data_IF_865459955884
#
_entry.id   IF_865459955884
#
_cell.length_a   1.000
_cell.length_b   1.000
_cell.length_c   1.000
_cell.angle_alpha   90.00
_cell.angle_beta   90.00
_cell.angle_gamma   90.00
#
_symmetry.space_group_name_H-M   'P 1'
#
loop_
_entity.id
_entity.type
_entity.pdbx_description
1 polymer ?
#
# COMPACT_ATOMS: atom_id res chain seq x y z
N UNK A 1 31.82 61.69 65.48
CA UNK A 1 33.15 60.51 64.47
C UNK A 1 32.44 59.63 63.93
N UNK A 2 33.12 60.19 62.64
CA UNK A 2 33.00 58.98 61.22
C UNK A 2 31.23 59.00 60.57
N UNK A 3 31.23 60.64 59.36
CA UNK A 3 32.30 60.18 57.90
C UNK A 3 30.78 59.63 57.11
N UNK A 4 30.05 60.05 56.52
CA UNK A 4 30.18 61.15 55.20
C UNK A 4 29.83 59.93 53.72
N UNK A 5 28.59 60.06 53.12
CA UNK A 5 29.07 60.57 51.41
C UNK A 5 27.54 60.22 51.02
N UNK A 6 27.24 61.61 49.80
CA UNK A 6 26.05 61.50 49.04
C UNK A 6 26.77 60.84 47.53
N UNK A 7 26.09 60.87 46.58
CA UNK A 7 24.97 60.13 45.79
C UNK A 7 25.52 59.39 44.91
N UNK A 8 24.53 58.76 44.04
CA UNK A 8 23.82 58.72 42.57
C UNK A 8 23.50 57.66 42.17
N UNK A 9 22.94 58.00 41.17
CA UNK A 9 22.15 57.29 40.24
C UNK A 9 22.81 56.20 39.62
N UNK A 10 22.44 54.92 39.15
CA UNK A 10 22.96 53.94 38.75
C UNK A 10 22.09 53.37 37.09
N UNK A 11 22.44 53.37 36.31
CA UNK A 11 20.97 52.78 35.29
C UNK A 11 20.96 51.33 35.18
N UNK A 12 19.63 50.54 35.43
CA UNK A 12 19.10 49.04 34.52
C UNK A 12 18.46 49.27 33.19
N UNK A 13 19.61 49.13 32.53
CA UNK A 13 19.03 48.99 31.18
C UNK A 13 20.16 47.89 30.71
N UNK A 14 19.39 46.45 30.32
CA UNK A 14 20.05 45.48 29.47
C UNK A 14 19.95 44.20 30.25
N UNK A 15 18.38 43.54 30.27
CA UNK A 15 18.52 41.97 29.90
C UNK A 15 16.69 41.57 29.27
N UNK A 16 16.87 41.73 28.17
CA UNK A 16 15.86 41.59 27.08
C UNK A 16 15.23 41.26 26.15
N UNK A 17 17.22 40.46 25.40
CA UNK A 17 17.15 40.09 24.16
C UNK A 17 17.53 38.75 23.42
N UNK A 18 18.25 37.85 24.79
CA UNK A 18 18.30 36.61 25.05
C UNK A 18 17.49 35.52 24.92
N UNK A 19 16.03 36.05 24.83
CA UNK A 19 15.32 34.69 25.45
C UNK A 19 13.96 34.69 23.69
N UNK A 20 14.76 35.50 22.69
CA UNK A 20 13.62 35.23 21.39
C UNK A 20 14.03 33.75 20.66
N UNK A 21 15.34 33.62 20.94
CA UNK A 21 15.69 33.14 19.59
C UNK A 21 16.26 31.45 19.91
N UNK A 22 16.11 30.89 20.95
CA UNK A 22 15.83 29.67 21.30
C UNK A 22 14.80 29.14 21.34
N UNK A 23 13.45 30.10 21.10
CA UNK A 23 12.00 29.09 21.15
C UNK A 23 11.50 29.04 19.29
N UNK A 24 12.56 29.91 18.41
CA UNK A 24 12.43 29.41 17.32
C UNK A 24 12.68 28.39 16.69
N UNK A 25 14.25 28.01 17.08
CA UNK A 25 14.89 27.10 16.54
C UNK A 25 14.13 25.56 17.02
N UNK A 26 14.03 25.50 18.24
CA UNK A 26 13.52 24.05 18.58
C UNK A 26 11.77 23.53 18.24
N UNK A 27 11.04 24.97 17.59
CA UNK A 27 9.82 24.87 16.69
C UNK A 27 10.21 24.38 15.54
N UNK A 28 11.23 24.72 15.11
CA UNK A 28 11.79 24.55 13.34
C UNK A 28 12.14 23.07 13.57
N UNK A 29 12.82 22.86 14.45
CA UNK A 29 12.86 21.14 14.40
C UNK A 29 12.41 20.51 14.70
N UNK A 30 10.98 20.57 15.73
CA UNK A 30 9.77 20.01 15.89
C UNK A 30 9.35 19.30 14.61
N UNK A 31 9.00 20.56 14.04
CA UNK A 31 8.10 20.88 12.67
C UNK A 31 8.88 20.12 11.57
N UNK A 32 10.14 20.09 11.59
CA UNK A 32 10.54 18.94 10.72
C UNK A 32 10.63 17.82 11.07
N UNK A 33 10.55 17.47 12.27
CA UNK A 33 10.20 15.82 12.88
C UNK A 33 8.80 15.38 12.10
N UNK A 34 8.25 16.54 12.16
CA UNK A 34 6.63 16.10 12.11
C UNK A 34 6.70 16.28 11.05
N UNK A 35 6.66 16.68 9.88
CA UNK A 35 6.94 16.52 8.40
C UNK A 35 7.80 15.33 8.47
N UNK A 36 8.87 14.61 8.87
CA UNK A 36 9.00 13.13 8.45
C UNK A 36 8.28 12.06 8.85
N UNK A 37 7.79 12.39 9.94
CA UNK A 37 6.59 11.13 10.65
C UNK A 37 5.59 10.76 10.22
N UNK A 38 5.30 12.37 8.99
CA UNK A 38 4.42 12.30 8.27
C UNK A 38 4.20 11.87 6.72
N UNK A 39 5.78 12.35 6.60
CA UNK A 39 5.93 11.40 5.08
C UNK A 39 6.31 9.85 5.68
N UNK A 40 6.91 9.37 6.97
CA UNK A 40 7.19 8.29 7.02
C UNK A 40 5.95 7.54 6.61
N UNK A 41 4.80 8.00 7.44
CA UNK A 41 3.02 7.42 7.26
C UNK A 41 2.60 7.12 5.90
N UNK A 42 3.07 8.65 4.68
CA UNK A 42 2.79 8.20 3.15
C UNK A 42 3.69 7.22 2.86
N UNK A 43 4.96 7.05 3.83
CA UNK A 43 5.46 6.12 2.59
C UNK A 43 5.44 4.45 3.30
N UNK A 44 4.56 4.30 4.00
CA UNK A 44 3.89 3.43 4.44
C UNK A 44 5.45 2.45 5.53
N UNK A 45 6.83 3.26 6.02
CA UNK A 45 7.46 2.54 6.51
C UNK A 45 6.78 1.92 7.53
N UNK A 46 6.23 1.92 8.29
CA UNK A 46 5.90 1.15 9.16
C UNK A 46 5.15 0.01 9.11
N UNK A 47 4.28 -0.10 7.65
CA UNK A 47 3.65 -1.66 7.87
C UNK A 47 4.88 -2.79 7.26
N UNK A 48 5.87 -2.41 6.60
CA UNK A 48 7.32 -3.60 6.16
C UNK A 48 8.07 -3.11 7.61
N UNK A 49 8.42 -2.87 8.21
CA UNK A 49 9.30 -2.64 9.08
C UNK A 49 9.14 -3.02 10.81
N UNK A 50 7.73 -3.32 10.69
CA UNK A 50 7.11 -3.81 11.93
C UNK A 50 7.08 -5.40 11.58
N UNK A 51 7.12 -6.64 12.69
CA UNK A 51 7.05 -7.80 12.95
C UNK A 51 5.52 -7.84 13.31
N UNK A 52 4.59 -8.55 13.22
CA UNK A 52 3.42 -9.16 14.05
C UNK A 52 3.56 -9.32 15.40
N UNK A 53 3.20 -8.20 16.23
CA UNK A 53 3.51 -8.21 17.78
C UNK A 53 4.84 -8.07 18.34
N UNK A 54 5.18 -6.90 17.22
CA UNK A 54 6.77 -6.65 17.28
C UNK A 54 7.19 -5.36 17.70
N UNK A 55 8.12 -4.91 18.16
CA UNK A 55 8.19 -2.91 18.59
C UNK A 55 8.25 -2.20 16.98
N UNK A 56 7.78 -1.23 17.00
CA UNK A 56 7.78 -0.81 15.50
C UNK A 56 8.93 -0.48 14.98
N UNK A 57 8.90 -0.35 14.00
CA UNK A 57 10.12 -0.06 12.76
C UNK A 57 11.81 -0.98 12.92
N UNK A 58 11.65 -2.20 14.17
CA UNK A 58 12.34 -2.89 14.51
C UNK A 58 12.45 -3.70 13.35
N UNK A 59 11.71 -3.89 12.43
CA UNK A 59 11.98 -4.52 11.40
C UNK A 59 11.68 -6.27 11.65
N UNK A 60 11.78 -7.23 10.98
CA UNK A 60 11.59 -8.52 11.56
C UNK A 60 10.51 -9.18 10.70
N UNK A 61 9.58 -8.67 9.90
CA UNK A 61 8.67 -9.23 9.23
C UNK A 61 9.45 -9.78 7.68
N UNK A 62 8.54 -10.90 7.88
CA UNK A 62 8.87 -11.96 6.78
C UNK A 62 7.95 -11.55 5.35
N UNK A 63 9.17 -11.71 4.47
CA UNK A 63 8.28 -11.48 2.72
C UNK A 63 8.56 -12.36 2.18
N UNK A 64 7.33 -13.08 1.79
CA UNK A 64 7.71 -14.69 1.24
C UNK A 64 8.61 -14.53 -0.42
N UNK A 65 9.25 -14.96 -0.88
CA UNK A 65 9.84 -14.91 -2.41
C UNK A 65 9.87 -16.75 -2.29
N UNK A 66 9.81 -16.72 -4.02
CA UNK A 66 10.31 -18.25 -4.43
C UNK A 66 11.69 -18.96 -4.32
N UNK A 67 12.46 -18.03 -3.72
CA UNK A 67 13.66 -18.65 -3.11
C UNK A 67 13.80 -18.48 -1.53
N UNK A 68 12.66 -18.10 -0.92
CA UNK A 68 13.03 -18.31 0.42
C UNK A 68 12.19 -16.55 0.94
N UNK A 69 12.55 -16.48 2.85
CA UNK A 69 12.06 -15.22 2.85
C UNK A 69 12.82 -14.29 3.04
N UNK A 70 12.86 -13.20 2.75
CA UNK A 70 13.92 -11.96 3.05
C UNK A 70 12.60 -10.96 4.18
N UNK A 71 13.81 -11.06 5.25
CA UNK A 71 13.15 -10.55 6.40
C UNK A 71 13.67 -8.79 6.84
N UNK A 72 12.29 -7.72 6.96
CA UNK A 72 12.57 -6.52 6.68
C UNK A 72 13.56 -5.80 7.85
N UNK A 73 14.02 -4.97 7.86
CA UNK A 73 14.86 -4.66 8.69
C UNK A 73 14.86 -3.82 9.44
N UNK A 74 15.78 -3.38 10.82
CA UNK A 74 15.34 -2.37 11.78
C UNK A 74 16.13 -1.46 11.18
N UNK A 75 14.67 -0.35 11.21
CA UNK A 75 15.10 1.43 10.70
C UNK A 75 15.20 2.08 12.10
N UNK A 76 15.11 1.84 13.07
CA UNK A 76 15.24 2.59 14.28
C UNK A 76 16.48 3.48 14.50
N UNK A 77 17.20 4.40 15.31
CA UNK A 77 18.12 4.88 15.74
C UNK A 77 19.06 4.23 16.69
N UNK A 78 18.70 2.91 17.07
CA UNK A 78 19.69 2.22 17.55
C UNK A 78 20.99 2.03 16.47
N UNK A 79 21.95 1.92 17.21
CA UNK A 79 23.42 2.45 16.62
C UNK A 79 23.79 0.86 16.14
N UNK A 80 23.63 -0.07 16.93
CA UNK A 80 24.51 -0.94 16.71
C UNK A 80 23.43 -2.14 16.14
N UNK A 81 22.22 -2.09 16.17
CA UNK A 81 21.15 -3.24 15.36
C UNK A 81 20.44 -2.33 14.40
N UNK A 82 20.40 -1.19 14.18
CA UNK A 82 19.47 -0.36 13.44
C UNK A 82 20.25 0.84 12.56
N UNK A 83 19.31 2.01 12.04
CA UNK A 83 20.70 3.02 11.22
C UNK A 83 20.84 4.28 12.11
N UNK A 84 21.19 4.02 13.69
CA UNK A 84 21.92 5.09 14.19
C UNK A 84 23.10 5.28 14.09
N UNK A 85 24.03 5.12 13.18
CA UNK A 85 25.06 5.32 12.62
C UNK A 85 25.36 5.71 11.16
N UNK A 86 23.98 5.26 10.37
CA UNK A 86 23.75 5.95 9.16
C UNK A 86 23.87 7.82 9.49
N UNK A 87 24.75 8.02 7.83
CA UNK A 87 24.67 9.68 7.86
C UNK A 87 23.44 10.29 6.76
N UNK A 88 23.29 11.30 7.04
CA UNK A 88 22.03 11.28 5.88
C UNK A 88 22.22 11.13 4.47
N UNK A 89 23.36 11.18 3.70
CA UNK A 89 23.59 10.68 2.50
C UNK A 89 23.93 8.83 2.59
N UNK A 90 24.04 8.13 3.82
CA UNK A 90 23.68 6.82 3.72
C UNK A 90 22.36 6.21 3.38
N UNK A 91 21.37 6.97 4.03
CA UNK A 91 20.39 7.17 4.33
C UNK A 91 19.48 7.52 2.59
N UNK A 92 19.99 8.95 2.33
CA UNK A 92 19.04 9.18 1.13
C UNK A 92 19.89 7.67 0.15
N UNK A 93 20.94 7.13 0.01
CA UNK A 93 21.25 6.46 -1.12
C UNK A 93 20.53 5.23 -0.70
N UNK A 94 20.51 4.45 0.58
CA UNK A 94 19.64 3.28 0.69
C UNK A 94 18.31 3.45 0.13
N UNK A 95 17.16 4.78 0.12
CA UNK A 95 16.34 5.14 -0.16
C UNK A 95 16.51 5.46 -1.58
N UNK A 96 16.85 6.15 -1.84
CA UNK A 96 17.02 6.20 -3.45
C UNK A 96 17.77 5.35 -4.43
N UNK A 97 18.34 4.49 -4.44
CA UNK A 97 19.56 3.81 -4.61
C UNK A 97 19.63 2.06 -4.19
N UNK A 98 18.58 2.12 -3.33
CA UNK A 98 18.59 0.60 -2.70
C UNK A 98 20.03 0.02 -2.36
N UNK A 99 21.25 1.29 -1.74
CA UNK A 99 22.53 0.70 -1.25
C UNK A 99 22.83 0.69 0.23
N UNK A 100 22.79 -0.17 0.76
CA UNK A 100 22.89 0.49 2.09
C UNK A 100 23.94 0.69 2.72
N UNK A 101 24.23 1.46 3.84
CA UNK A 101 25.74 2.01 4.23
C UNK A 101 26.72 1.01 4.07
N UNK A 102 27.13 0.14 4.04
CA UNK A 102 28.26 -1.22 4.21
C UNK A 102 28.38 -1.26 2.40
N UNK A 103 27.38 -0.59 1.44
CA UNK A 103 27.62 -0.87 0.07
C UNK A 103 27.33 -2.01 -0.31
N UNK A 104 26.03 -2.79 0.22
CA UNK A 104 25.38 -4.53 -0.15
C UNK A 104 24.27 -3.65 -1.01
N UNK A 105 23.98 -4.16 -2.28
CA UNK A 105 22.68 -3.58 -2.89
C UNK A 105 21.99 -4.26 -2.19
N UNK A 106 20.44 -3.60 -1.16
CA UNK A 106 19.18 -4.00 -1.44
C UNK A 106 18.26 -4.85 -2.31
N UNK A 107 17.65 -6.01 -1.20
CA UNK A 107 16.77 -6.28 -2.70
C UNK A 107 15.52 -5.58 -3.06
N UNK A 108 14.88 -5.59 -4.15
CA UNK A 108 13.68 -4.65 -5.02
C UNK A 108 12.60 -4.62 -4.13
N UNK A 109 12.60 -5.35 -3.20
CA UNK A 109 11.32 -5.51 -2.24
C UNK A 109 11.29 -4.67 -1.30
N UNK A 110 12.36 -3.48 -1.17
CA UNK A 110 11.98 -2.14 -0.71
C UNK A 110 11.68 -1.46 -2.31
N UNK A 111 11.00 -0.82 -2.34
CA UNK A 111 10.67 0.51 -3.40
C UNK A 111 11.47 1.43 -3.74
N UNK A 112 12.63 1.27 -3.39
CA UNK A 112 13.84 2.17 -4.02
C UNK A 112 13.68 3.10 -5.09
N UNK A 113 12.79 1.84 -6.41
CA UNK A 113 12.39 3.04 -7.83
C UNK A 113 11.64 3.98 -7.77
N UNK A 114 11.01 3.55 -6.91
CA UNK A 114 9.53 5.00 -6.40
C UNK A 114 10.20 6.04 -5.40
N UNK A 115 10.87 5.22 -4.42
CA UNK A 115 11.71 6.87 -3.51
C UNK A 115 12.26 7.19 -4.41
N UNK A 116 13.39 6.81 -5.33
CA UNK A 116 14.22 8.19 -6.11
C UNK A 116 13.35 9.18 -6.25
N UNK A 117 12.01 9.23 -6.48
CA UNK A 117 11.39 10.33 -6.77
C UNK A 117 11.26 11.44 -5.35
N UNK A 118 11.50 11.27 -4.23
CA UNK A 118 11.36 11.71 -3.18
C UNK A 118 12.67 13.04 -3.43
N UNK A 119 12.11 14.45 -2.90
CA UNK A 119 13.06 15.74 -3.21
C UNK A 119 13.82 15.89 -2.25
N UNK A 120 14.88 16.41 -1.87
CA UNK A 120 16.03 16.42 -0.92
C UNK A 120 15.43 17.22 0.58
N UNK A 121 14.38 17.63 0.38
CA UNK A 121 13.86 18.26 1.54
C UNK A 121 12.61 16.95 2.52
N UNK A 122 12.16 16.86 1.54
CA UNK A 122 11.01 15.18 1.91
C UNK A 122 12.09 14.15 2.93
N UNK A 123 13.31 14.11 2.03
CA UNK A 123 14.35 12.74 2.40
C UNK A 123 14.92 13.67 3.44
N UNK A 124 15.34 14.80 3.84
CA UNK A 124 16.36 15.70 5.32
C UNK A 124 15.09 15.21 6.45
N UNK A 125 13.88 15.52 6.09
CA UNK A 125 12.92 15.03 6.88
C UNK A 125 12.49 14.10 7.58
N UNK A 126 12.85 12.98 6.44
CA UNK A 126 12.25 11.52 6.85
C UNK A 126 13.88 11.67 7.86
N UNK A 127 14.65 11.72 7.40
CA UNK A 127 16.11 11.38 8.30
C UNK A 127 16.10 11.98 9.67
N UNK A 128 15.68 13.14 10.07
CA UNK A 128 15.74 13.68 11.18
C UNK A 128 14.27 12.79 11.87
N UNK A 129 13.34 12.83 11.57
CA UNK A 129 12.13 12.01 11.93
C UNK A 129 12.84 10.91 12.42
N UNK A 130 13.24 9.62 11.53
CA UNK A 130 14.13 8.34 12.27
C UNK A 130 15.78 8.67 13.05
N UNK A 131 15.96 10.03 13.02
CA UNK A 131 16.99 9.75 14.07
C UNK A 131 16.52 10.41 15.55
N UNK A 132 15.49 11.21 15.42
CA UNK A 132 15.23 12.22 16.85
C UNK A 132 13.68 11.98 16.98
N UNK A 133 12.86 11.82 15.98
CA UNK A 133 11.50 11.31 16.37
C UNK A 133 10.71 9.76 16.42
N UNK A 134 12.00 8.84 16.42
CA UNK A 134 11.41 7.32 16.77
C UNK A 134 12.31 6.89 17.82
N UNK A 135 11.95 6.15 18.56
CA UNK A 135 12.32 5.30 19.17
C UNK A 135 13.59 4.37 19.19
N UNK A 136 14.58 4.86 19.69
CA UNK A 136 15.59 3.34 19.90
C UNK A 136 15.19 2.18 20.27
N UNK A 137 15.08 0.84 19.11
CA UNK A 137 15.30 -0.47 19.58
C UNK A 137 16.56 -1.58 19.19
N UNK A 138 16.86 -1.73 20.27
CA UNK A 138 18.04 -2.99 20.22
C UNK A 138 17.27 -4.07 19.64
N UNK A 139 17.10 -4.59 18.31
CA UNK A 139 17.23 -5.41 17.75
C UNK A 139 17.34 -6.07 16.22
N UNK A 140 18.73 -7.26 16.39
CA UNK A 140 19.44 -7.70 15.29
C UNK A 140 18.77 -8.37 14.27
N UNK A 141 18.61 -7.33 12.80
CA UNK A 141 18.42 -7.98 11.64
C UNK A 141 18.75 -9.60 11.60
N UNK A 142 17.63 -9.71 10.86
CA UNK A 142 17.50 -11.72 10.38
C UNK A 142 17.76 -12.11 8.90
N UNK A 143 18.66 -13.12 8.89
CA UNK A 143 19.49 -12.72 7.39
C UNK A 143 18.81 -13.40 6.95
N UNK A 144 18.25 -13.68 5.15
CA UNK A 144 17.54 -13.83 4.51
C UNK A 144 17.52 -15.61 4.50
N UNK A 145 16.58 -16.14 4.14
CA UNK A 145 16.50 -17.85 4.42
C UNK A 145 16.97 -17.94 2.84
N UNK A 146 17.15 -17.42 1.74
CA UNK A 146 17.56 -17.59 0.71
C UNK A 146 18.87 -18.09 0.95
N UNK A 147 19.55 -19.35 -0.24
CA UNK A 147 20.75 -19.84 0.10
C UNK A 147 21.57 -19.48 -1.14
N UNK A 148 22.97 -19.49 -0.93
CA UNK A 148 23.69 -19.43 -1.77
C UNK A 148 23.55 -20.54 -2.90
N UNK A 149 24.12 -19.95 -4.27
CA UNK A 149 24.35 -19.01 -4.75
C UNK A 149 23.40 -17.50 -5.02
N UNK A 150 22.19 -18.21 -4.51
CA UNK A 150 21.12 -17.48 -4.97
C UNK A 150 20.89 -16.04 -3.80
N UNK A 151 22.04 -15.65 -2.64
CA UNK A 151 21.75 -14.83 -1.83
C UNK A 151 22.82 -13.77 -2.27
N UNK A 152 23.28 -14.02 -3.37
CA UNK A 152 25.09 -12.79 -4.28
C UNK A 152 23.79 -11.89 -4.65
N UNK A 153 24.49 -10.33 -3.57
CA UNK A 153 23.95 -9.42 -4.07
C UNK A 153 24.44 -8.76 -5.39
N UNK A 154 25.64 -8.97 -6.04
CA UNK A 154 26.22 -8.21 -7.34
C UNK A 154 25.47 -8.35 -8.33
N UNK A 155 24.22 -9.03 -8.19
CA UNK A 155 23.55 -8.84 -9.92
C UNK A 155 22.59 -7.91 -9.66
N UNK A 156 22.52 -7.71 -8.56
CA UNK A 156 21.10 -6.35 -8.19
C UNK A 156 21.86 -5.31 -8.25
N UNK A 157 23.02 -5.15 -8.31
CA UNK A 157 24.27 -3.42 -9.22
C UNK A 157 23.97 -3.67 -10.36
N UNK A 158 24.05 -4.73 -11.35
CA UNK A 158 23.62 -4.71 -12.90
C UNK A 158 22.35 -4.88 -13.19
N UNK A 159 21.68 -4.62 -12.73
CA UNK A 159 20.14 -4.54 -12.50
C UNK A 159 19.66 -3.02 -12.20
N UNK A 160 20.30 -2.57 -11.43
CA UNK A 160 19.79 -1.10 -10.64
C UNK A 160 20.42 -0.21 -11.92
N UNK A 161 21.78 -0.58 -12.47
CA UNK A 161 22.35 -0.37 -13.37
C UNK A 161 21.46 0.14 -14.45
N UNK A 162 20.32 -0.78 -15.19
CA UNK A 162 19.65 -1.33 -16.08
C UNK A 162 18.34 -0.69 -15.42
N UNK A 163 17.83 -0.62 -14.81
CA UNK A 163 15.73 -0.47 -14.36
C UNK A 163 15.64 0.66 -13.61
N UNK A 164 16.82 1.02 -12.41
CA UNK A 164 16.86 1.97 -11.36
C UNK A 164 16.72 3.76 -12.61
N UNK A 165 15.81 4.10 -12.35
CA UNK A 165 15.86 5.81 -12.42
C UNK A 165 16.25 6.43 -11.49
N UNK A 166 16.70 6.82 -11.04
CA UNK A 166 17.07 7.78 -10.22
C UNK A 166 16.91 9.44 -9.47
N UNK A 167 15.86 9.16 -11.09
CA UNK A 167 15.43 11.47 -11.12
C UNK A 167 14.42 11.48 -9.69
N UNK A 168 14.50 12.55 -9.01
CA UNK A 168 13.58 13.03 -8.26
C UNK A 168 12.42 13.50 -9.13
N UNK A 169 11.53 13.58 -8.57
CA UNK A 169 10.45 14.08 -9.34
C UNK A 169 10.50 15.53 -9.83
N UNK A 170 10.14 15.73 -11.28
CA UNK A 170 9.82 16.92 -11.14
C UNK A 170 8.33 17.57 -11.82
N UNK A 171 7.94 18.39 -11.48
CA UNK A 171 6.83 18.87 -11.83
C UNK A 171 6.94 18.91 -12.96
N UNK A 172 5.54 18.87 -13.93
CA UNK A 172 5.23 18.42 -15.04
C UNK A 172 4.62 19.71 -15.45
N UNK A 173 4.99 20.75 -16.65
CA UNK A 173 4.08 21.93 -17.19
C UNK A 173 3.43 21.48 -17.47
N UNK A 174 2.28 22.70 -17.70
CA UNK A 174 1.15 22.71 -18.27
C UNK A 174 -0.15 21.65 -17.58
N UNK A 175 0.60 20.88 -15.49
CA UNK A 175 -0.19 20.04 -14.79
C UNK A 175 -0.60 20.98 -13.64
N UNK A 176 -1.70 21.36 -13.58
CA UNK A 176 -2.12 22.02 -11.85
C UNK A 176 -1.47 21.20 -10.75
N UNK A 177 -1.28 22.40 -9.65
CA UNK A 177 -0.44 21.44 -8.20
C UNK A 177 -1.05 20.98 -7.78
N UNK A 178 -2.21 20.46 -7.89
CA UNK A 178 -3.00 19.32 -7.50
C UNK A 178 -2.37 17.79 -7.77
N UNK A 179 -2.51 18.05 -9.39
CA UNK A 179 -1.90 16.91 -10.28
C UNK A 179 -0.35 16.79 -10.04
N UNK A 180 0.46 17.45 -9.85
CA UNK A 180 1.92 17.35 -9.19
C UNK A 180 1.82 16.97 -8.21
N UNK A 181 0.76 17.20 -7.21
CA UNK A 181 1.23 16.74 -5.72
C UNK A 181 0.98 15.01 -5.41
N UNK A 182 -0.04 15.06 -6.03
CA UNK A 182 -0.93 13.75 -6.21
C UNK A 182 0.26 12.56 -6.90
N UNK A 183 0.94 13.07 -8.49
CA UNK A 183 1.75 12.13 -9.22
C UNK A 183 3.10 12.16 -8.10
N UNK A 184 3.57 12.90 -7.11
CA UNK A 184 4.86 12.72 -6.52
C UNK A 184 4.65 11.97 -5.56
N UNK A 185 3.25 11.66 -4.86
CA UNK A 185 2.59 11.32 -3.79
C UNK A 185 2.67 9.40 -4.22
N UNK A 186 1.54 9.20 -5.62
CA UNK A 186 1.69 8.13 -5.56
C UNK A 186 2.98 7.36 -6.59
N UNK A 187 3.95 8.03 -7.73
CA UNK A 187 4.96 7.95 -8.03
C UNK A 187 6.08 7.27 -6.52
N UNK A 188 6.29 8.29 -5.61
CA UNK A 188 6.87 7.85 -4.96
C UNK A 188 6.64 7.75 -3.55
N UNK A 189 6.37 8.38 -2.40
CA UNK A 189 6.37 7.56 -0.86
C UNK A 189 4.97 6.53 -1.24
N UNK A 190 3.89 7.04 -1.73
CA UNK A 190 2.74 5.59 -2.01
C UNK A 190 3.17 4.79 -2.70
N UNK A 191 4.62 4.58 -3.23
CA UNK A 191 4.76 3.52 -4.21
C UNK A 191 3.71 2.71 -5.05
N UNK A 192 2.52 2.98 -5.51
CA UNK A 192 1.27 2.58 -5.68
C UNK A 192 1.99 1.73 -6.90
N UNK A 193 2.98 1.99 -8.04
CA UNK A 193 3.31 0.98 -8.61
C UNK A 193 3.62 -0.06 -8.66
N UNK A 194 4.58 -0.06 -7.27
CA UNK A 194 5.22 -1.49 -7.08
C UNK A 194 4.35 -2.74 -6.58
N UNK A 195 2.46 -2.29 -6.42
CA UNK A 195 1.60 -3.66 -6.66
C UNK A 195 0.99 -2.96 -8.11
N UNK A 196 0.67 -1.94 -8.22
CA UNK A 196 -0.22 -2.04 -9.62
C UNK A 196 0.06 -1.85 -10.57
N UNK A 197 1.54 -2.30 -10.95
CA UNK A 197 2.23 -2.36 -12.08
C UNK A 197 2.91 -3.51 -12.66
N UNK A 198 2.24 -4.22 -13.88
CA UNK A 198 3.21 -5.14 -13.90
C UNK A 198 4.23 -5.53 -14.21
N UNK A 199 5.04 -6.83 -14.11
CA UNK A 199 6.29 -6.92 -13.67
C UNK A 199 7.04 -7.62 -15.03
N UNK A 200 8.04 -6.91 -15.46
CA UNK A 200 8.65 -7.57 -16.37
C UNK A 200 9.90 -9.11 -15.98
N UNK A 201 10.27 -9.49 -17.38
CA UNK A 201 11.14 -10.68 -17.11
C UNK A 201 12.12 -10.61 -15.91
N UNK A 202 12.95 -9.59 -15.64
CA UNK A 202 13.88 -9.49 -14.54
C UNK A 202 12.87 -9.13 -13.22
N UNK A 203 11.71 -9.01 -12.79
CA UNK A 203 10.68 -8.74 -11.98
C UNK A 203 10.58 -7.07 -12.25
N UNK A 204 11.39 -6.65 -12.60
CA UNK A 204 11.19 -4.87 -12.42
C UNK A 204 9.72 -4.36 -12.95
N UNK A 205 8.99 -3.02 -12.39
CA UNK A 205 8.42 -2.50 -12.62
C UNK A 205 8.46 -2.29 -14.11
N UNK A 206 7.07 -2.49 -15.23
CA UNK A 206 7.28 -2.32 -16.84
C UNK A 206 7.08 -0.85 -16.88
N UNK A 207 6.14 0.18 -15.82
CA UNK A 207 6.35 1.31 -15.74
C UNK A 207 6.24 2.09 -14.44
N UNK A 208 7.00 3.11 -14.37
CA UNK A 208 7.49 4.24 -13.26
C UNK A 208 6.38 5.35 -13.64
N UNK A 209 5.72 5.90 -14.35
CA UNK A 209 5.42 7.25 -14.35
C UNK A 209 3.88 7.06 -15.56
N UNK A 210 3.30 8.18 -15.76
CA UNK A 210 2.43 8.07 -16.68
C UNK A 210 2.35 8.33 -18.02
N UNK A 211 3.85 8.14 -18.27
CA UNK A 211 4.26 7.69 -19.63
C UNK A 211 4.34 6.62 -20.30
N UNK A 212 4.30 5.16 -19.56
CA UNK A 212 4.24 4.28 -19.61
C UNK A 212 2.30 3.42 -19.77
N UNK A 213 2.05 2.94 -20.86
CA UNK A 213 0.87 2.77 -21.13
C UNK A 213 0.64 0.88 -20.20
N UNK A 214 2.02 0.86 -18.92
CA UNK A 214 1.83 -0.34 -18.51
C UNK A 214 0.95 0.20 -16.53
N UNK A 215 1.44 1.33 -16.71
CA UNK A 215 1.61 2.31 -15.65
C UNK A 215 0.38 2.00 -14.76
N UNK A 216 0.71 0.98 -13.47
CA UNK A 216 -1.16 1.08 -13.06
C UNK A 216 -2.15 0.31 -13.15
N UNK A 217 -1.83 -0.48 -14.45
CA UNK A 217 -2.39 -1.46 -15.14
C UNK A 217 -2.97 -2.80 -14.27
N UNK A 218 -2.51 -2.74 -12.84
CA UNK A 218 -2.96 -4.41 -12.28
C UNK A 218 -1.78 -5.24 -12.13
N UNK A 219 -1.59 -5.79 -11.55
CA UNK A 219 -0.10 -6.97 -11.30
C UNK A 219 -0.61 -8.30 -10.49
N UNK A 220 -0.24 -8.82 -10.43
CA UNK A 220 0.13 -10.33 -9.86
C UNK A 220 1.43 -10.59 -8.97
N UNK A 221 0.91 -9.75 -7.17
CA UNK A 221 2.28 -10.18 -6.71
C UNK A 221 1.62 -10.77 -5.14
N UNK A 222 2.95 -11.79 -4.63
CA UNK A 222 2.60 -12.49 -3.52
C UNK A 222 0.92 -13.19 -3.02
N UNK A 223 0.66 -13.55 -4.34
CA UNK A 223 -0.87 -14.39 -4.42
C UNK A 223 -1.94 -13.83 -4.57
N UNK A 224 -1.81 -12.01 -4.36
CA UNK A 224 -3.37 -11.00 -4.85
C UNK A 224 -2.48 -10.34 -6.17
N UNK A 225 -3.94 -9.96 -7.49
CA UNK A 225 -3.79 -9.68 -7.87
C UNK A 225 -4.59 -7.97 -7.30
N UNK A 226 -3.24 -7.29 -7.70
CA UNK A 226 -3.32 -5.25 -7.35
C UNK A 226 -4.23 -4.93 -8.58
N UNK A 227 -5.42 -4.38 -8.48
CA UNK A 227 -6.22 -4.14 -9.47
C UNK A 227 -5.89 -3.01 -10.51
N UNK A 228 -6.38 -2.88 -11.52
CA UNK A 228 -6.44 -1.83 -11.99
C UNK A 228 -6.91 -0.34 -12.20
N UNK A 229 -5.85 0.94 -11.47
CA UNK A 229 -5.86 1.87 -11.08
C UNK A 229 -6.00 3.27 -12.25
N UNK A 230 -6.22 2.70 -13.41
CA UNK A 230 -6.62 3.45 -14.50
C UNK A 230 -7.80 3.74 -14.65
N UNK A 231 -8.12 4.86 -15.51
CA UNK A 231 -9.78 4.78 -15.96
C UNK A 231 -10.46 3.78 -16.87
N UNK A 232 -9.69 2.59 -17.10
CA UNK A 232 -10.64 1.48 -17.48
C UNK A 232 -11.82 1.29 -16.74
N UNK A 233 -12.69 1.04 -17.98
CA UNK A 233 -14.33 1.00 -17.54
C UNK A 233 -14.51 -0.17 -16.44
N UNK A 234 -13.97 -1.52 -16.73
CA UNK A 234 -14.75 -2.41 -15.92
C UNK A 234 -14.19 -3.00 -14.68
N UNK A 235 -12.59 -3.18 -14.54
CA UNK A 235 -11.72 -3.62 -13.87
C UNK A 235 -10.90 -2.30 -13.26
N UNK A 236 -10.77 -0.95 -13.99
CA UNK A 236 -9.99 0.00 -13.63
C UNK A 236 -11.07 1.23 -12.31
N UNK A 237 -10.93 2.31 -12.46
CA UNK A 237 -11.28 3.43 -11.30
C UNK A 237 -11.92 4.21 -12.80
N UNK A 238 -12.42 3.87 -13.57
CA UNK A 238 -13.56 4.07 -14.57
C UNK A 238 -14.67 4.72 -14.34
N UNK A 239 -15.50 4.26 -13.32
CA UNK A 239 -17.03 4.20 -12.92
C UNK A 239 -16.68 5.21 -11.30
N UNK A 240 -15.83 5.00 -10.76
CA UNK A 240 -15.08 5.88 -9.82
C UNK A 240 -15.51 7.15 -10.04
N UNK A 241 -16.35 8.02 -9.37
CA UNK A 241 -15.79 9.36 -8.72
C UNK A 241 -14.52 9.82 -8.27
N UNK A 242 -13.98 11.03 -7.94
CA UNK A 242 -12.61 11.35 -7.57
C UNK A 242 -12.70 10.94 -6.14
N UNK A 243 -14.19 11.70 -5.62
CA UNK A 243 -14.54 11.66 -4.03
C UNK A 243 -14.35 10.21 -3.45
N UNK A 244 -14.53 9.20 -4.87
CA UNK A 244 -14.88 7.15 -4.35
C UNK A 244 -14.06 7.01 -4.46
N UNK A 245 -12.26 7.42 -4.90
CA UNK A 245 -11.45 7.27 -4.53
C UNK A 245 -10.98 7.79 -3.37
N UNK A 246 -11.17 9.11 -3.48
CA UNK A 246 -10.18 9.88 -2.02
C UNK A 246 -11.22 9.21 -0.49
N UNK A 247 -12.49 8.15 -0.90
CA UNK A 247 -13.00 8.06 0.28
C UNK A 247 -12.51 6.47 0.41
N UNK A 248 -12.07 5.69 -0.38
CA UNK A 248 -11.47 4.47 -0.69
C UNK A 248 -9.93 4.37 0.32
N UNK A 249 -9.30 5.59 -0.59
CA UNK A 249 -7.77 5.90 0.46
C UNK A 249 -7.93 6.31 1.85
N UNK A 250 -8.99 6.42 2.25
CA UNK A 250 -9.50 7.05 3.83
C UNK A 250 -9.48 6.19 4.59
N UNK A 251 -10.52 5.14 3.92
CA UNK A 251 -11.11 4.25 4.70
C UNK A 251 -10.99 3.04 4.16
N UNK A 252 -10.69 2.61 3.33
CA UNK A 252 -10.75 1.27 2.86
C UNK A 252 -11.88 0.53 1.85
N UNK A 253 -12.80 1.61 2.32
CA UNK A 253 -14.05 0.74 1.41
C UNK A 253 -14.97 2.11 0.97
N UNK A 254 -15.50 1.93 -0.30
CA UNK A 254 -16.92 2.66 -0.85
C UNK A 254 -17.96 2.32 -1.11
N UNK A 255 -18.75 2.75 -2.40
CA UNK A 255 -20.05 2.07 -2.59
C UNK A 255 -19.34 0.85 -3.80
N UNK A 256 -17.78 1.20 -4.16
CA UNK A 256 -17.40 0.04 -5.61
C UNK A 256 -16.82 -1.23 -5.00
N UNK A 257 -15.95 -1.26 -3.53
CA UNK A 257 -15.12 -1.87 -3.11
C UNK A 257 -14.43 -2.09 -1.90
N UNK A 258 -14.01 -2.88 -1.47
CA UNK A 258 -13.07 -2.83 -0.50
C UNK A 258 -11.92 -3.28 -0.13
N UNK A 259 -10.89 -2.92 0.43
CA UNK A 259 -9.45 -3.09 0.63
C UNK A 259 -9.79 -4.78 1.31
N UNK A 260 -8.45 -5.05 0.76
CA UNK A 260 -7.93 -6.91 1.53
C UNK A 260 -6.29 -7.24 0.84
N UNK A 261 -6.16 -8.09 1.18
CA UNK A 261 -4.80 -8.49 1.07
C UNK A 261 -3.74 -7.26 2.20
N UNK A 262 -2.58 -6.86 1.53
CA UNK A 262 -1.81 -5.90 1.47
C UNK A 262 -2.05 -4.46 1.65
N UNK A 263 -3.24 -4.19 1.20
CA UNK A 263 -3.63 -2.72 0.52
C UNK A 263 -4.96 -2.41 2.39
N UNK A 264 -5.32 -3.72 2.76
CA UNK A 264 -5.89 -3.03 3.90
C UNK A 264 -4.24 -2.92 4.99
N UNK A 265 -3.45 -3.39 4.73
CA UNK A 265 -2.20 -2.48 5.84
C UNK A 265 -1.75 -1.21 5.27
N UNK A 266 -2.08 -0.67 3.89
CA UNK A 266 -1.91 0.50 3.42
C UNK A 266 -2.62 1.28 3.99
N UNK A 267 -4.23 0.73 4.38
CA UNK A 267 -5.10 2.00 4.93
C UNK A 267 -4.69 1.99 6.38
N UNK A 268 -4.86 0.57 7.06
CA UNK A 268 -4.33 0.88 8.64
C UNK A 268 -3.36 1.98 8.88
N UNK A 269 -1.98 1.81 8.06
CA UNK A 269 -0.86 2.20 8.57
C UNK A 269 -0.39 3.54 7.80
N UNK A 270 -1.13 3.67 6.52
CA UNK A 270 -0.47 4.69 5.61
C UNK A 270 -1.63 5.68 5.29
N UNK A 271 -2.58 5.78 3.99
CA UNK A 271 -3.54 6.71 3.78
C UNK A 271 -4.73 7.15 4.68
N UNK A 272 -4.91 6.24 5.39
CA UNK A 272 -5.97 6.91 6.61
C UNK A 272 -5.52 8.34 6.96
N UNK A 273 -4.37 8.28 7.46
CA UNK A 273 -3.04 9.34 8.43
C UNK A 273 -2.95 10.51 6.90
N UNK A 274 -3.38 10.54 5.82
CA UNK A 274 -2.72 11.69 5.04
C UNK A 274 -3.94 12.90 5.36
N UNK A 275 -3.41 13.92 4.96
CA UNK A 275 -4.03 15.19 4.72
C UNK A 275 -5.44 14.96 3.59
N UNK A 276 -6.29 15.64 3.99
CA UNK A 276 -7.65 15.56 3.09
C UNK A 276 -7.27 16.20 1.59
N UNK A 277 -6.20 16.82 1.52
CA UNK A 277 -5.63 17.97 0.53
C UNK A 277 -4.60 16.63 -0.16
N UNK A 278 -3.64 15.91 0.10
CA UNK A 278 -3.29 15.14 -0.30
C UNK A 278 -3.83 13.86 -0.97
N UNK A 279 -4.72 13.41 -0.34
CA UNK A 279 -5.57 12.82 -0.72
C UNK A 279 -6.54 13.30 -1.93
N UNK A 280 -6.71 14.14 -1.90
CA UNK A 280 -7.79 14.81 -3.23
C UNK A 280 -6.64 14.87 -4.09
N UNK A 281 -5.46 15.62 -4.07
CA UNK A 281 -4.10 15.09 -4.93
C UNK A 281 -4.18 13.52 -5.49
N UNK A 282 -3.96 12.74 -4.46
CA UNK A 282 -3.59 11.58 -4.98
C UNK A 282 -4.68 10.94 -6.19
N UNK A 283 -6.08 11.77 -5.72
CA UNK A 283 -7.60 10.75 -6.21
C UNK A 283 -7.72 11.66 -7.82
N UNK A 284 -7.32 12.82 -8.04
CA UNK A 284 -6.91 13.80 -9.02
C UNK A 284 -5.82 13.19 -9.98
N UNK A 285 -4.85 12.65 -9.52
CA UNK A 285 -3.72 12.06 -10.08
C UNK A 285 -4.26 10.81 -10.77
N UNK A 286 -4.68 10.09 -9.82
CA UNK A 286 -5.85 8.26 -10.63
C UNK A 286 -6.79 8.94 -11.95
N UNK A 287 -7.39 9.53 -11.02
CA UNK A 287 -8.25 9.62 -12.05
C UNK A 287 -8.47 10.88 -14.00
N UNK A 288 -6.77 11.16 -13.18
CA UNK A 288 -6.43 11.64 -15.09
C UNK A 288 -5.82 10.81 -15.77
N UNK A 289 -5.28 9.72 -15.31
CA UNK A 289 -4.66 8.54 -15.95
C UNK A 289 -5.70 7.77 -17.13
N UNK A 290 -5.19 7.64 -18.26
CA UNK A 290 -6.14 7.48 -19.53
C UNK A 290 -6.50 5.63 -19.20
N UNK A 291 -7.53 5.39 -19.78
CA UNK A 291 -7.99 4.27 -19.54
C UNK A 291 -6.69 3.17 -20.19
N UNK A 292 -6.58 2.12 -19.79
CA UNK A 292 -5.64 1.15 -19.93
C UNK A 292 -5.24 -0.56 -19.56
N UNK A 293 -5.34 -1.29 -19.93
CA UNK A 293 -5.15 -2.93 -19.76
C UNK A 293 -6.50 -3.12 -19.66
N UNK A 294 -6.71 -4.04 -18.71
CA UNK A 294 -8.44 -4.60 -18.69
C UNK A 294 -8.65 -5.76 -19.21
N UNK A 295 -9.76 -5.95 -19.48
CA UNK A 295 -10.55 -7.33 -19.70
C UNK A 295 -11.14 -7.27 -21.34
N UNK A 296 -10.93 -6.13 -21.89
CA UNK A 296 -11.83 -5.74 -23.34
C UNK A 296 -13.05 -6.43 -23.60
N UNK A 297 -13.75 -6.37 -22.30
CA UNK A 297 -15.37 -6.78 -22.34
C UNK A 297 -16.27 -5.05 -22.00
N UNK A 298 -17.43 -5.11 -23.24
CA UNK A 298 -17.97 -4.14 -23.01
C UNK A 298 -18.44 -3.70 -21.38
N UNK A 299 -18.53 -2.04 -21.34
CA UNK A 299 -19.16 -1.42 -20.19
C UNK A 299 -19.94 -1.95 -19.13
N UNK A 300 -19.90 -2.33 -18.21
CA UNK A 300 -20.30 -3.09 -16.89
C UNK A 300 -21.59 -2.37 -16.96
N UNK A 301 -22.90 -3.14 -17.35
CA UNK A 301 -24.07 -2.40 -16.95
C UNK A 301 -24.83 -3.37 -15.98
N UNK A 302 -25.52 -3.25 -14.54
CA UNK A 302 -26.27 -4.32 -14.08
C UNK A 302 -27.98 -4.73 -14.60
N UNK A 303 -28.34 -5.59 -14.69
CA UNK A 303 -29.15 -6.02 -15.13
C UNK A 303 -30.06 -6.78 -14.29
N UNK A 304 -31.00 -6.36 -13.83
CA UNK A 304 -32.10 -6.87 -12.92
C UNK A 304 -32.69 -8.18 -14.00
N UNK A 305 -32.59 -8.52 -15.14
CA UNK A 305 -33.28 -9.59 -15.36
C UNK A 305 -31.94 -10.92 -15.10
N UNK A 306 -30.95 -10.14 -15.72
CA UNK A 306 -29.76 -11.51 -15.24
C UNK A 306 -29.69 -11.42 -13.70
N UNK A 307 -30.09 -10.58 -12.74
CA UNK A 307 -30.55 -10.74 -11.31
C UNK A 307 -31.38 -12.02 -10.86
N UNK A 308 -32.19 -11.81 -11.76
CA UNK A 308 -33.76 -12.85 -11.77
C UNK A 308 -33.41 -13.85 -12.10
N UNK A 309 -32.33 -14.23 -13.54
CA UNK A 309 -31.87 -15.50 -13.83
C UNK A 309 -31.10 -15.66 -12.79
N UNK A 310 -30.23 -15.24 -12.22
CA UNK A 310 -29.41 -15.60 -10.91
C UNK A 310 -30.07 -16.20 -9.56
N UNK A 311 -31.24 -15.57 -9.34
CA UNK A 311 -31.89 -15.58 -7.99
C UNK A 311 -32.64 -16.93 -8.38
N UNK A 312 -33.12 -17.15 -9.70
CA UNK A 312 -34.52 -18.50 -10.14
C UNK A 312 -33.19 -20.05 -10.52
N UNK A 313 -32.06 -19.75 -10.50
CA UNK A 313 -31.22 -20.72 -10.28
C UNK A 313 -31.58 -21.69 -9.69
N UNK A 314 -32.24 -23.09 -10.24
CA UNK A 314 -32.65 -23.63 -8.87
C UNK A 314 -30.96 -24.25 -8.37
N UNK A 315 -31.09 -24.36 -6.90
CA UNK A 315 -29.48 -24.50 -5.87
C UNK A 315 -29.82 -25.66 -6.26
N UNK A 316 -30.99 -26.58 -6.56
CA UNK A 316 -30.60 -28.52 -6.78
C UNK A 316 -29.83 -28.63 -8.44
N UNK A 317 -29.92 -27.72 -9.39
CA UNK A 317 -29.11 -27.91 -10.79
C UNK A 317 -28.10 -27.33 -10.80
N UNK A 318 -27.04 -26.20 -9.80
CA UNK A 318 -26.43 -25.52 -10.01
C UNK A 318 -25.46 -25.54 -8.63
N UNK A 319 -24.40 -25.88 -8.31
CA UNK A 319 -23.38 -26.18 -6.42
C UNK A 319 -23.14 -24.96 -6.67
N UNK A 320 -22.84 -24.13 -7.62
CA UNK A 320 -22.34 -22.76 -6.98
C UNK A 320 -23.15 -21.77 -6.27
N UNK A 321 -24.25 -21.58 -6.94
CA UNK A 321 -25.44 -21.27 -6.32
C UNK A 321 -25.83 -21.61 -5.31
N UNK A 322 -25.70 -23.18 -5.23
CA UNK A 322 -26.46 -23.93 -3.46
C UNK A 322 -25.39 -22.81 -2.46
N UNK A 323 -23.98 -23.25 -2.94
CA UNK A 323 -22.81 -22.87 -2.19
C UNK A 323 -23.06 -21.18 -1.56
N UNK A 324 -23.66 -20.54 -2.34
CA UNK A 324 -23.65 -19.12 -2.67
C UNK A 324 -25.21 -18.77 -1.35
N UNK A 325 -25.97 -19.34 -2.10
CA UNK A 325 -27.09 -19.43 -1.41
C UNK A 325 -27.26 -19.21 0.37
N UNK A 326 -26.00 -20.93 0.73
CA UNK A 326 -25.42 -21.28 2.55
C UNK A 326 -24.90 -20.52 2.82
N UNK A 327 -23.98 -19.78 2.22
CA UNK A 327 -22.85 -19.01 2.95
C UNK A 327 -22.77 -17.73 2.62
N UNK A 328 -22.91 -17.23 1.84
CA UNK A 328 -22.76 -15.87 1.04
C UNK A 328 -23.80 -14.89 0.70
N UNK A 329 -24.81 -15.34 0.77
CA UNK A 329 -25.97 -14.73 0.39
C UNK A 329 -26.60 -13.41 1.56
N UNK A 330 -26.31 -14.30 2.66
CA UNK A 330 -26.62 -13.53 4.18
C UNK A 330 -25.73 -11.74 3.76
N UNK A 331 -24.23 -11.42 3.29
CA UNK A 331 -23.77 -10.54 3.43
C UNK A 331 -23.84 -9.76 2.01
N UNK A 332 -23.46 -10.48 1.16
CA UNK A 332 -23.51 -10.16 -0.09
C UNK A 332 -25.11 -10.22 -1.19
N UNK A 333 -26.15 -10.13 -0.61
CA UNK A 333 -27.64 -10.08 -0.63
C UNK A 333 -27.78 -11.04 -2.11
N UNK A 334 -28.82 -11.15 -2.10
CA UNK A 334 -28.89 -12.13 -3.72
C UNK A 334 -28.78 -11.92 -5.08
N UNK A 335 -29.11 -10.07 -4.65
CA UNK A 335 -28.74 -9.16 -5.66
C UNK A 335 -27.42 -9.14 -6.03
N UNK A 336 -26.55 -9.33 -4.92
CA UNK A 336 -24.96 -9.22 -5.23
C UNK A 336 -24.38 -7.81 -4.88
N UNK A 337 -25.43 -6.93 -4.27
CA UNK A 337 -25.46 -5.40 -4.05
C UNK A 337 -24.28 -5.47 -2.60
N UNK A 338 -24.55 -6.00 -2.01
CA UNK A 338 -24.09 -6.44 -0.37
C UNK A 338 -24.65 -5.18 -0.18
N UNK A 339 -23.98 -4.26 1.43
CA UNK A 339 -24.31 -3.02 1.87
C UNK A 339 -23.45 -2.42 2.68
N UNK A 340 -22.70 -1.76 1.32
CA UNK A 340 -21.75 -0.66 0.63
C UNK A 340 -21.84 0.18 1.74
N UNK A 341 -20.52 1.06 2.27
CA UNK A 341 -19.39 0.30 2.26
C UNK A 341 -18.81 -0.70 3.70
N UNK A 342 -20.27 -1.01 4.00
CA UNK A 342 -19.98 -2.30 5.30
C UNK A 342 -19.83 -3.44 4.62
N UNK A 343 -20.51 -3.73 3.52
CA UNK A 343 -19.84 -5.54 2.88
C UNK A 343 -20.12 -5.33 1.74
N UNK A 344 -18.74 -5.08 0.75
CA UNK A 344 -18.40 -4.89 -0.85
C UNK A 344 -19.55 -5.67 -1.32
N UNK A 345 -20.04 -4.88 -2.66
CA UNK A 345 -21.07 -5.50 -3.64
C UNK A 345 -19.87 -6.15 -4.28
N UNK A 346 -20.60 -7.64 -4.87
CA UNK A 346 -19.53 -8.44 -5.94
C UNK A 346 -20.07 -8.23 -7.14
N UNK A 347 -21.84 -7.31 -7.64
CA UNK A 347 -22.19 -7.05 -8.80
C UNK A 347 -21.60 -6.19 -8.97
N UNK A 348 -20.75 -6.12 -10.15
CA UNK A 348 -19.89 -4.98 -11.13
C UNK A 348 -18.48 -4.47 -10.15
N UNK A 349 -18.12 -5.65 -9.10
CA UNK A 349 -17.01 -4.94 -8.31
C UNK A 349 -16.06 -5.38 -9.33
N UNK A 350 -14.79 -4.38 -9.62
CA UNK A 350 -13.74 -4.03 -10.44
C UNK A 350 -12.60 -5.90 -10.00
N UNK A 351 -12.92 -6.40 -9.01
CA UNK A 351 -11.98 -7.74 -8.37
C UNK A 351 -12.86 -8.36 -9.11
N UNK A 352 -14.08 -8.61 -9.11
CA UNK A 352 -14.98 -10.01 -9.40
C UNK A 352 -14.72 -9.61 -10.87
N UNK A 353 -14.81 -8.73 -11.69
CA UNK A 353 -14.61 -8.28 -13.29
C UNK A 353 -13.08 -8.66 -13.85
N UNK A 354 -12.17 -8.44 -12.97
CA UNK A 354 -10.73 -9.18 -13.18
C UNK A 354 -10.52 -10.62 -14.07
N UNK A 355 -9.75 -10.65 -15.02
CA UNK A 355 -9.51 -11.68 -15.50
C UNK A 355 -8.85 -12.70 -14.73
N UNK A 356 -7.96 -12.53 -13.93
CA UNK A 356 -7.49 -13.03 -12.75
C UNK A 356 -8.09 -13.18 -11.93
N UNK A 357 -8.55 -14.66 -11.44
CA UNK A 357 -9.29 -14.63 -10.23
C UNK A 357 -8.94 -14.94 -8.68
N UNK A 358 -7.19 -15.22 -8.87
CA UNK A 358 -6.14 -14.75 -7.99
C UNK A 358 -6.81 -14.26 -6.00
N UNK A 359 -6.90 -13.19 -6.48
CA UNK A 359 -7.68 -12.36 -5.23
C UNK A 359 -8.92 -12.73 -4.62
N UNK A 360 -9.33 -13.28 -5.29
CA UNK A 360 -11.23 -14.01 -5.21
C UNK A 360 -11.77 -15.20 -4.64
N UNK A 361 -10.47 -15.76 -5.04
CA UNK A 361 -10.14 -17.23 -4.43
C UNK A 361 -9.31 -16.81 -3.27
N UNK A 362 -8.28 -16.07 -3.19
CA UNK A 362 -7.83 -15.87 -1.88
C UNK A 362 -8.28 -15.54 -0.55
N UNK A 363 -9.19 -14.48 -1.02
CA UNK A 363 -10.14 -13.62 0.13
C UNK A 363 -11.18 -14.66 0.11
N UNK A 364 -12.06 -15.61 -0.56
CA UNK A 364 -12.74 -16.70 -0.03
C UNK A 364 -12.11 -17.99 0.50
N UNK A 365 -10.78 -17.96 0.09
CA UNK A 365 -10.12 -18.82 1.27
C UNK A 365 -9.62 -18.69 2.65
N UNK A 366 -9.79 -17.40 2.59
CA UNK A 366 -8.41 -16.78 3.94
C UNK A 366 -8.86 -15.93 4.70
N UNK A 367 -10.17 -15.26 4.12
CA UNK A 367 -11.18 -13.74 4.59
C UNK A 367 -10.18 -12.84 4.35
N UNK A 368 -10.83 -11.58 4.85
CA UNK A 368 -9.65 -10.30 5.23
C UNK A 368 -9.23 -10.36 6.44
N UNK A 369 -8.15 -9.28 6.52
CA UNK A 369 -7.29 -9.06 7.44
C UNK A 369 -8.16 -7.50 8.01
N UNK A 370 -8.07 -7.14 9.44
CA UNK A 370 -8.66 -6.66 10.29
C UNK A 370 -8.66 -5.28 9.40
N UNK A 371 -9.56 -4.47 8.90
CA UNK A 371 -9.52 -3.20 8.70
C UNK A 371 -10.00 -1.97 9.53
N UNK A 372 -8.89 -1.24 10.19
CA UNK A 372 -9.02 -0.99 11.18
C UNK A 372 -9.40 1.05 11.10
N UNK A 373 -10.21 1.64 11.52
CA UNK A 373 -9.84 2.78 11.06
C UNK A 373 -9.44 3.62 12.42
N UNK A 374 -8.70 4.29 12.47
CA UNK A 374 -8.61 5.16 13.84
C UNK A 374 -8.85 4.39 15.17
N UNK A 375 -8.13 2.86 14.80
CA UNK A 375 -8.03 2.26 15.87
C UNK A 375 -9.46 1.30 16.07
N UNK A 376 -10.37 1.79 15.56
CA UNK A 376 -11.47 0.85 15.53
C UNK A 376 -11.85 -0.42 13.96
N UNK A 377 -11.53 -1.50 14.48
CA UNK A 377 -12.19 -2.56 13.64
C UNK A 377 -13.53 -2.57 12.67
N UNK A 378 -13.30 -2.41 11.45
CA UNK A 378 -14.60 -2.76 10.90
C UNK A 378 -15.30 -4.10 11.72
N UNK A 379 -16.94 -4.04 11.71
CA UNK A 379 -17.40 -4.95 12.01
C UNK A 379 -17.78 -6.08 11.56
N UNK A 380 -17.49 -6.18 10.18
CA UNK A 380 -17.76 -7.41 9.50
C UNK A 380 -16.44 -7.92 8.59
N UNK A 381 -15.76 -8.47 8.99
CA UNK A 381 -14.31 -9.17 8.28
C UNK A 381 -14.89 -10.44 7.30
N UNK A 382 -14.42 -10.11 6.16
CA UNK A 382 -14.99 -11.56 5.09
C UNK A 382 -14.30 -12.46 5.88
N UNK A 383 -15.28 -13.73 6.11
CA UNK A 383 -14.82 -15.05 6.49
C UNK A 383 -14.12 -15.85 5.88
N UNK A 384 -13.07 -16.95 6.79
CA UNK A 384 -12.18 -17.75 6.07
C UNK A 384 -13.15 -18.74 5.67
N UNK A 385 -13.61 -19.28 4.34
CA UNK A 385 -13.84 -20.59 4.14
C UNK A 385 -12.87 -21.79 3.47
N UNK A 386 -11.44 -22.01 3.85
CA UNK A 386 -10.84 -22.92 3.61
C UNK A 386 -11.33 -24.24 4.37
N UNK A 387 -11.00 -24.04 5.61
CA UNK A 387 -11.41 -24.96 6.91
C UNK A 387 -12.80 -25.65 6.58
N UNK A 388 -13.94 -24.96 5.55
CA UNK A 388 -15.60 -25.23 5.72
C UNK A 388 -15.94 -25.82 4.40
N UNK A 389 -15.18 -25.21 3.08
CA UNK A 389 -15.11 -25.59 1.99
C UNK A 389 -13.99 -26.47 0.69
N UNK A 390 -14.48 -27.31 0.36
CA UNK A 390 -13.44 -27.97 -0.74
C UNK A 390 -13.31 -27.05 -1.66
N UNK A 391 -12.25 -27.36 -2.19
CA UNK A 391 -11.73 -26.56 -3.23
C UNK A 391 -12.90 -26.51 -4.56
N UNK A 392 -13.40 -27.34 -4.96
CA UNK A 392 -14.49 -27.39 -6.05
C UNK A 392 -15.77 -26.54 -5.36
N UNK A 393 -16.38 -26.79 -3.81
CA UNK A 393 -17.41 -25.72 -4.12
C UNK A 393 -16.78 -24.47 -4.28
N UNK A 394 -15.52 -23.99 -3.67
CA UNK A 394 -14.39 -22.49 -4.15
C UNK A 394 -14.63 -22.45 -5.41
N UNK A 395 -14.46 -23.47 -6.02
CA UNK A 395 -14.05 -22.88 -7.92
C UNK A 395 -15.99 -22.39 -8.34
N UNK A 396 -16.53 -23.77 -7.75
CA UNK A 396 -18.24 -23.45 -8.32
C UNK A 396 -18.75 -22.10 -7.72
N UNK A 397 -18.73 -21.59 -6.31
CA UNK A 397 -19.01 -20.61 -6.48
C UNK A 397 -18.83 -19.50 -6.45
N UNK A 398 -17.17 -19.85 -6.76
CA UNK A 398 -16.70 -18.20 -7.52
C UNK A 398 -17.06 -18.17 -8.79
N UNK A 399 -17.83 -19.41 -9.88
CA UNK A 399 -17.62 -19.43 -11.36
C UNK A 399 -19.33 -18.57 -11.31
N UNK A 400 -20.02 -18.96 -9.94
CA UNK A 400 -21.55 -18.73 -9.78
C UNK A 400 -21.26 -17.26 -9.75
N UNK A 401 -20.56 -16.41 -8.98
CA UNK A 401 -20.47 -15.01 -8.67
C UNK A 401 -19.64 -14.46 -10.15
N UNK A 402 -18.71 -15.16 -10.66
CA UNK A 402 -18.28 -14.20 -11.98
C UNK A 402 -19.10 -14.07 -13.17
N UNK A 403 -20.25 -15.07 -13.15
CA UNK A 403 -20.93 -15.26 -13.88
C UNK A 403 -22.43 -14.73 -13.57
N UNK A 404 -22.74 -14.45 -12.08
CA UNK A 404 -24.62 -13.25 -11.83
C UNK A 404 -23.40 -11.75 -12.47
N UNK A 405 -24.93 -11.29 -12.36
CA UNK A 405 -25.22 -9.92 -12.49
C UNK A 405 -24.89 -9.18 -13.52
N UNK A 406 -24.39 -9.87 -14.45
CA UNK A 406 -23.94 -9.54 -15.62
C UNK A 406 -22.10 -9.58 -15.74
N UNK A 407 -21.53 -10.05 -14.38
CA UNK A 407 -20.05 -10.21 -14.41
C UNK A 407 -19.54 -10.44 -15.16
N UNK A 408 -20.37 -11.71 -16.66
CA UNK A 408 -19.74 -12.05 -17.50
C UNK A 408 -18.18 -12.14 -17.66
N UNK A 409 -17.00 -12.98 -16.61
CA UNK A 409 -16.17 -13.34 -16.57
C UNK A 409 -15.57 -14.64 -16.48
N UNK A 410 -14.26 -15.08 -16.95
CA UNK A 410 -14.35 -16.66 -17.29
C UNK A 410 -14.30 -17.65 -15.01
N UNK A 411 -14.61 -18.78 -15.50
CA UNK A 411 -14.95 -19.67 -14.81
C UNK A 411 -13.72 -19.38 -13.87
N UNK A 412 -13.98 -19.91 -12.40
CA UNK A 412 -12.78 -19.88 -11.51
C UNK A 412 -12.45 -21.68 -11.86
N UNK A 413 -11.59 -22.27 -12.25
CA UNK A 413 -10.70 -23.73 -12.23
C UNK A 413 -10.45 -24.30 -10.29
N UNK A 414 -11.20 -25.45 -10.25
CA UNK A 414 -10.57 -26.38 -8.75
C UNK A 414 -8.90 -26.62 -8.95
N UNK A 415 -8.27 -26.31 -9.72
CA UNK A 415 -6.99 -26.55 -10.17
C UNK A 415 -6.37 -25.30 -9.27
N UNK A 416 -6.82 -24.08 -9.82
CA UNK A 416 -6.42 -22.73 -9.05
C UNK A 416 -6.85 -22.07 -7.68
N UNK A 417 -8.11 -22.79 -7.46
CA UNK A 417 -8.22 -22.83 -6.15
C UNK A 417 -7.37 -23.76 -5.00
N UNK A 418 -7.10 -25.37 -5.48
CA UNK A 418 -6.06 -25.94 -4.69
C UNK A 418 -4.59 -25.53 -5.13
N UNK A 419 -4.21 -25.21 -6.14
CA UNK A 419 -3.01 -24.16 -5.85
C UNK A 419 -2.76 -23.00 -4.81
N UNK A 420 -3.77 -22.29 -5.01
CA UNK A 420 -3.90 -21.18 -3.98
C UNK A 420 -3.70 -21.52 -2.51
N UNK A 421 -5.22 -22.55 -2.18
CA UNK A 421 -4.97 -22.73 -0.81
C UNK A 421 -3.32 -23.39 -0.53
N UNK A 422 -2.89 -24.07 -1.23
CA UNK A 422 -1.12 -24.74 -1.01
C UNK A 422 -0.23 -23.25 -0.60
N UNK A 423 -0.49 -22.65 -1.76
CA UNK A 423 0.48 -21.61 -1.55
C UNK A 423 0.46 -20.69 -0.12
N UNK A 424 -0.74 -20.25 0.23
CA UNK A 424 -1.11 -19.67 1.58
C UNK A 424 -1.75 -20.50 2.84
N UNK A 425 -1.84 -21.77 2.93
CA UNK A 425 -1.76 -22.41 3.74
C UNK A 425 -0.21 -22.81 5.08
N UNK A 426 1.03 -22.54 3.77
CA UNK A 426 2.14 -22.47 4.51
C UNK A 426 2.77 -20.99 4.46
N UNK A 427 1.83 -20.11 4.75
CA UNK A 427 2.30 -18.76 5.54
C UNK A 427 1.49 -18.21 6.45
N UNK A 428 1.27 -19.17 7.58
CA UNK A 428 0.71 -19.39 8.37
C UNK A 428 1.86 -19.70 9.59
#
# INVERSE_FOLDING_TARGET
MKNAFKPRFAALIGAGLAFGMMSSASAADDALVARGAYLAKAGDCIACHSAPRGKPLAGGLPMMTPLGAIYTTNITPDADTGIGRYAEEDFARALREGVAKDGHNLYPAMPYPSYAKINDEDMHALYAYFMHGVAPVRQANREPDIKWPMNMRWPLKLWNAVFLDKSVYQSKAGKDAAWNRGAYLIQGLGHCGSCHTPRGIAFQEKGLDESSSTYLTGGLLDNWFASNLTNEHNTGLGRWSEQDVATFLKTGANAHASAFGSMTSVINNSTQELTDADIAAMARYLKSLPAAGGNGGAPYSYDAKATKVSLTRPAASDSGARVYTAYCMHCHGADGRGFAPMLAPLAGNPNVLERDASSLINVTLNGTGDLVLHGVPAPYPMPRYAPVLSDQQIADVLTFIRGAWNNSTPAVKTEDVAKMRKATQAAR
#
